data_IF_551499642405
#
_entry.id   IF_551499642405
#
_cell.length_a   1.000
_cell.length_b   1.000
_cell.length_c   1.000
_cell.angle_alpha   90.00
_cell.angle_beta   90.00
_cell.angle_gamma   90.00
#
_symmetry.space_group_name_H-M   'P 1'
#
loop_
_entity.id
_entity.type
_entity.pdbx_description
1 polymer ?
#
# COMPACT_ATOMS: atom_id res chain seq x y z
N UNK A 1 40.36 7.76 59.25
CA UNK A 1 39.64 8.43 57.91
C UNK A 1 38.43 9.69 58.69
N UNK A 2 39.09 10.71 57.55
CA UNK A 2 38.76 11.90 57.60
C UNK A 2 36.85 11.84 57.41
N UNK A 3 36.47 12.62 58.37
CA UNK A 3 34.94 12.81 58.09
C UNK A 3 34.23 13.84 57.54
N UNK A 4 33.82 12.97 56.11
CA UNK A 4 33.04 13.69 55.42
C UNK A 4 32.24 14.88 55.81
N UNK A 5 32.47 16.36 55.92
CA UNK A 5 31.57 17.08 55.92
C UNK A 5 29.69 16.52 56.02
N UNK A 6 29.12 17.06 56.88
CA UNK A 6 27.45 16.95 57.27
C UNK A 6 26.90 17.50 55.71
N UNK A 7 27.30 18.69 55.15
CA UNK A 7 27.46 19.15 53.67
C UNK A 7 27.35 18.65 52.24
N UNK A 8 28.60 17.91 52.37
CA UNK A 8 29.51 17.28 51.33
C UNK A 8 28.69 15.90 51.29
N UNK A 9 28.29 15.36 52.28
CA UNK A 9 27.39 14.36 52.03
C UNK A 9 25.87 14.40 51.50
N UNK A 10 25.08 15.68 51.89
CA UNK A 10 23.91 16.60 51.65
C UNK A 10 23.80 16.66 49.98
N UNK A 11 25.20 17.31 49.66
CA UNK A 11 25.09 17.60 48.22
C UNK A 11 25.38 16.14 47.13
N UNK A 12 26.10 15.36 47.80
CA UNK A 12 26.19 13.99 46.77
C UNK A 12 25.02 12.98 46.92
N UNK A 13 23.88 13.31 47.85
CA UNK A 13 22.55 12.61 47.68
C UNK A 13 21.38 13.23 47.23
N UNK A 14 21.35 14.98 47.19
CA UNK A 14 20.98 15.66 45.96
C UNK A 14 21.06 15.22 44.82
N UNK A 15 22.38 15.25 44.17
CA UNK A 15 22.98 15.29 43.03
C UNK A 15 22.84 13.87 42.39
N UNK A 16 22.82 12.81 43.49
CA UNK A 16 22.25 11.53 43.24
C UNK A 16 20.53 11.37 43.14
N UNK A 17 19.55 12.15 43.79
CA UNK A 17 18.27 12.25 43.74
C UNK A 17 18.12 12.88 42.40
N UNK A 18 18.84 13.71 41.84
CA UNK A 18 18.17 14.36 40.62
C UNK A 18 18.66 14.26 39.48
N UNK A 19 19.53 13.01 39.64
CA UNK A 19 20.23 12.18 38.58
C UNK A 19 19.09 10.79 38.22
N UNK A 20 18.72 10.42 39.48
CA UNK A 20 17.62 9.11 39.55
C UNK A 20 16.59 9.93 39.02
N UNK A 21 16.23 10.90 39.17
CA UNK A 21 14.42 11.53 38.87
C UNK A 21 14.97 11.76 37.17
N UNK A 22 15.50 12.54 36.56
CA UNK A 22 15.71 13.09 35.33
C UNK A 22 15.85 11.42 34.78
N UNK A 23 16.62 10.45 35.01
CA UNK A 23 16.67 8.70 34.81
C UNK A 23 15.33 8.25 34.47
N UNK A 24 14.51 8.13 35.75
CA UNK A 24 13.36 7.69 35.78
C UNK A 24 12.26 8.50 34.91
N UNK A 25 12.42 9.65 34.86
CA UNK A 25 11.41 10.74 33.88
C UNK A 25 11.85 10.54 32.37
N UNK A 26 12.52 10.32 31.86
CA UNK A 26 13.41 9.90 30.52
C UNK A 26 12.97 8.65 30.33
N UNK A 27 12.94 7.95 31.26
CA UNK A 27 12.14 6.14 30.65
C UNK A 27 10.94 6.41 30.76
N UNK A 28 10.73 7.35 31.63
CA UNK A 28 9.02 7.07 31.37
C UNK A 28 8.36 8.23 30.07
N UNK A 29 9.10 8.80 29.91
CA UNK A 29 9.12 9.61 28.36
C UNK A 29 8.94 8.74 27.30
N UNK A 30 10.47 8.26 27.58
CA UNK A 30 10.45 6.86 26.57
C UNK A 30 9.40 5.95 25.97
N UNK A 31 9.25 5.61 26.99
CA UNK A 31 7.78 4.13 26.98
C UNK A 31 6.80 4.87 26.81
N UNK A 32 6.15 6.06 26.95
CA UNK A 32 5.25 6.71 26.84
C UNK A 32 5.19 7.37 25.24
N UNK A 33 6.13 7.68 24.68
CA UNK A 33 6.04 7.76 22.92
C UNK A 33 6.14 6.81 22.07
N UNK A 34 6.78 5.74 23.19
CA UNK A 34 6.72 4.54 22.05
C UNK A 34 5.45 3.74 22.09
N UNK A 35 4.30 3.25 23.42
CA UNK A 35 3.31 3.52 22.93
C UNK A 35 2.63 4.41 22.31
N UNK A 36 2.51 5.63 22.22
CA UNK A 36 1.79 6.30 21.95
C UNK A 36 2.03 6.20 19.97
N UNK A 37 3.20 5.90 19.80
CA UNK A 37 3.65 6.16 18.06
C UNK A 37 3.25 4.52 17.72
N UNK A 38 3.56 3.71 18.58
CA UNK A 38 2.79 1.81 18.40
C UNK A 38 0.97 2.13 18.16
N UNK A 39 0.27 3.29 18.83
CA UNK A 39 -0.83 3.35 19.23
C UNK A 39 -1.16 3.63 17.73
N UNK A 40 -0.54 4.70 17.48
CA UNK A 40 -1.01 5.55 16.13
C UNK A 40 -1.01 4.88 14.83
N UNK A 41 0.15 4.40 14.79
CA UNK A 41 0.70 3.43 13.44
C UNK A 41 -0.37 2.37 13.41
N UNK A 42 -0.79 1.62 14.27
CA UNK A 42 -2.30 0.46 14.41
C UNK A 42 -3.26 1.52 13.33
N UNK A 43 -3.74 2.62 14.49
CA UNK A 43 -4.14 3.24 13.89
C UNK A 43 -4.84 4.04 12.72
N UNK A 44 -3.95 4.21 12.10
CA UNK A 44 -3.78 4.82 10.35
C UNK A 44 -3.58 3.25 9.80
N UNK A 45 -3.30 2.45 10.27
CA UNK A 45 -3.07 1.39 9.78
C UNK A 45 -4.28 0.45 9.50
N UNK A 46 -5.55 0.55 10.52
CA UNK A 46 -6.63 -0.02 10.50
C UNK A 46 -7.70 1.02 9.44
N UNK A 47 -7.56 2.49 9.78
CA UNK A 47 -7.86 3.28 8.84
C UNK A 47 -7.87 3.29 7.40
N UNK A 48 -6.61 3.37 7.01
CA UNK A 48 -6.31 3.18 5.80
C UNK A 48 -6.88 1.62 5.00
N UNK A 49 -6.82 0.47 5.90
CA UNK A 49 -7.07 -0.19 5.64
C UNK A 49 -9.05 -0.61 5.33
N UNK A 50 -9.69 -0.24 6.42
CA UNK A 50 -11.06 -0.04 6.29
C UNK A 50 -11.48 0.65 5.34
N UNK A 51 -10.61 2.00 4.63
CA UNK A 51 -10.73 2.94 3.77
C UNK A 51 -10.74 2.20 2.52
N UNK A 52 -9.33 1.42 1.69
CA UNK A 52 -9.31 0.67 0.72
C UNK A 52 -10.36 -0.37 0.35
N UNK A 53 -10.67 -0.74 1.88
CA UNK A 53 -11.43 -2.21 1.54
C UNK A 53 -13.30 -1.91 1.55
N UNK A 54 -13.70 -0.83 1.41
CA UNK A 54 -14.77 -0.20 1.73
C UNK A 54 -14.37 0.39 -0.30
N UNK A 55 -13.55 0.95 -0.56
CA UNK A 55 -13.30 1.19 -2.38
C UNK A 55 -13.66 0.04 -3.06
N UNK A 56 -13.08 -1.12 -2.59
CA UNK A 56 -12.91 -2.30 -3.16
C UNK A 56 -14.55 -3.00 -3.39
N UNK A 57 -15.40 -2.78 -1.87
CA UNK A 57 -15.93 -3.78 -1.94
C UNK A 57 -17.52 -2.43 -2.96
N UNK A 58 -17.33 -1.59 -2.94
CA UNK A 58 -18.10 -0.46 -3.60
C UNK A 58 -17.82 -0.42 -4.88
N UNK A 59 -16.74 -0.59 -5.42
CA UNK A 59 -16.52 -1.62 -7.10
C UNK A 59 -17.47 -3.08 -7.10
N UNK A 60 -17.64 -3.48 -6.14
CA UNK A 60 -17.92 -5.15 -6.51
C UNK A 60 -17.86 -6.21 -7.26
N UNK A 61 -18.38 -6.36 -8.72
CA UNK A 61 -18.04 -7.28 -9.52
C UNK A 61 -16.75 -6.71 -10.44
N UNK A 62 -17.32 -5.35 -10.76
CA UNK A 62 -15.94 -5.10 -11.03
C UNK A 62 -14.80 -5.37 -11.25
N UNK A 63 -14.45 -4.80 -9.13
CA UNK A 63 -12.83 -5.28 -9.10
C UNK A 63 -12.54 -7.10 -8.92
N UNK A 64 -14.28 -7.76 -8.82
CA UNK A 64 -13.66 -9.24 -9.09
C UNK A 64 -13.06 -9.71 -10.77
N UNK A 65 -13.90 -9.03 -11.61
CA UNK A 65 -13.37 -8.98 -12.78
C UNK A 65 -11.88 -8.68 -12.87
N UNK A 66 -11.54 -7.51 -12.35
CA UNK A 66 -10.39 -7.00 -12.56
C UNK A 66 -9.14 -8.22 -12.17
N UNK A 67 -9.69 -8.73 -10.65
CA UNK A 67 -8.98 -9.75 -10.27
C UNK A 67 -8.68 -10.36 -11.41
N UNK A 68 -9.94 -11.50 -11.77
CA UNK A 68 -9.73 -12.73 -12.56
C UNK A 68 -9.15 -12.44 -13.75
N UNK A 69 -9.23 -11.33 -14.46
CA UNK A 69 -8.42 -10.97 -16.02
C UNK A 69 -6.83 -11.09 -15.39
N UNK A 70 -6.08 -10.45 -14.16
CA UNK A 70 -5.21 -9.82 -13.88
C UNK A 70 -4.71 -11.61 -13.69
N UNK A 71 -5.02 -12.50 -13.13
CA UNK A 71 -4.42 -13.73 -12.35
C UNK A 71 -4.56 -15.01 -13.40
N UNK A 72 -5.03 -14.18 -14.39
CA UNK A 72 -4.66 -15.36 -15.99
C UNK A 72 -3.82 -14.59 -17.07
N UNK A 73 -3.60 -13.10 -16.94
CA UNK A 73 -3.27 -12.04 -17.82
C UNK A 73 -1.79 -11.12 -17.28
N UNK A 74 -1.05 -11.46 -16.13
CA UNK A 74 -0.42 -10.66 -15.84
C UNK A 74 0.63 -10.48 -16.46
N UNK A 75 1.09 -10.99 -17.33
CA UNK A 75 2.33 -10.41 -18.45
C UNK A 75 1.76 -9.48 -19.25
N UNK A 76 0.17 -9.23 -19.53
CA UNK A 76 -0.24 -8.17 -20.47
C UNK A 76 -0.61 -6.76 -19.92
N UNK A 77 -0.37 -6.71 -18.42
CA UNK A 77 -0.82 -6.09 -17.94
C UNK A 77 0.26 -5.11 -17.95
N UNK A 78 0.02 -3.65 -17.98
CA UNK A 78 1.30 -2.57 -18.16
C UNK A 78 0.51 -1.68 -16.68
N UNK A 79 1.92 -1.57 -16.16
CA UNK A 79 2.52 -0.65 -15.14
C UNK A 79 2.76 0.75 -15.21
N UNK A 80 1.91 1.56 -14.93
CA UNK A 80 2.37 3.14 -14.70
C UNK A 80 3.53 3.03 -14.22
N UNK A 81 4.98 3.79 -14.59
CA UNK A 81 6.14 3.70 -14.05
C UNK A 81 6.43 4.92 -13.70
N UNK A 82 5.91 6.13 -14.44
CA UNK A 82 5.63 7.32 -14.03
C UNK A 82 4.42 7.61 -13.33
N UNK A 83 4.56 8.06 -11.93
CA UNK A 83 3.31 8.39 -11.68
C UNK A 83 3.25 10.05 -11.31
N UNK A 84 4.08 10.32 -12.21
CA UNK A 84 4.10 11.88 -11.72
C UNK A 84 3.21 12.56 -12.92
N UNK A 85 3.26 11.73 -14.10
CA UNK A 85 1.98 12.12 -14.69
C UNK A 85 0.35 12.03 -14.77
N UNK A 86 -0.10 12.89 -14.53
CA UNK A 86 -1.52 12.62 -14.11
C UNK A 86 -2.11 12.26 -15.54
N UNK A 87 -2.14 11.98 -16.21
CA UNK A 87 -2.28 11.63 -17.55
C UNK A 87 -3.64 10.20 -17.43
N UNK A 88 -4.46 10.34 -17.82
CA UNK A 88 -5.13 9.30 -17.62
C UNK A 88 -5.11 8.64 -19.15
N UNK A 89 -3.94 8.27 -19.87
CA UNK A 89 -3.72 7.51 -20.81
C UNK A 89 -4.22 6.34 -21.39
N UNK A 90 -4.55 5.21 -20.16
CA UNK A 90 -4.83 4.28 -20.49
C UNK A 90 -6.64 4.60 -20.32
N UNK A 91 -7.14 4.93 -19.86
CA UNK A 91 -8.70 5.44 -20.05
C UNK A 91 -8.67 5.94 -21.41
N UNK A 92 -8.51 6.95 -21.62
CA UNK A 92 -8.44 7.66 -23.07
C UNK A 92 -8.17 6.06 -24.22
N UNK A 93 -7.32 5.54 -23.89
CA UNK A 93 -6.72 4.05 -25.31
C UNK A 93 -8.38 3.17 -24.91
N UNK A 94 -8.89 3.01 -23.98
CA UNK A 94 -9.74 2.22 -24.00
C UNK A 94 -10.90 2.84 -24.56
N UNK A 95 -11.11 4.10 -24.34
CA UNK A 95 -12.51 4.56 -25.02
C UNK A 95 -12.43 5.37 -26.25
N UNK A 96 -11.35 5.24 -26.75
CA UNK A 96 -10.82 5.29 -28.36
C UNK A 96 -11.62 4.12 -28.82
N UNK A 97 -10.87 3.04 -28.45
CA UNK A 97 -11.13 1.85 -28.87
C UNK A 97 -12.29 1.25 -28.92
N UNK A 98 -13.39 1.24 -27.49
CA UNK A 98 -14.41 1.51 -27.70
C UNK A 98 -15.41 2.32 -28.53
N UNK A 99 -15.45 3.30 -28.87
CA UNK A 99 -15.68 4.22 -29.75
C UNK A 99 -15.66 3.87 -31.31
N UNK A 100 -14.39 3.43 -31.62
CA UNK A 100 -14.16 2.76 -33.05
C UNK A 100 -14.79 1.04 -33.45
N UNK A 101 -14.42 0.26 -32.49
CA UNK A 101 -15.09 -1.12 -31.97
C UNK A 101 -16.96 -1.48 -31.70
N UNK A 102 -17.27 -0.85 -31.13
CA UNK A 102 -18.36 -0.60 -30.92
C UNK A 102 -19.38 0.66 -30.84
N UNK A 103 -19.65 1.10 -32.23
CA UNK A 103 -20.08 2.40 -32.36
C UNK A 103 -21.82 2.60 -31.73
N UNK A 104 -22.20 3.33 -31.05
CA UNK A 104 -23.36 3.39 -30.58
C UNK A 104 -23.61 2.24 -29.63
N UNK A 105 -22.86 2.30 -29.15
CA UNK A 105 -22.88 1.28 -27.37
C UNK A 105 -21.58 1.70 -26.26
N UNK A 106 -22.60 1.93 -25.33
CA UNK A 106 -21.83 2.88 -24.41
C UNK A 106 -21.35 1.33 -22.91
N UNK A 107 -20.14 1.39 -23.14
CA UNK A 107 -19.51 0.77 -22.04
C UNK A 107 -20.35 0.90 -20.31
N UNK A 108 -20.60 -0.31 -19.53
CA UNK A 108 -21.36 0.10 -18.72
C UNK A 108 -22.60 0.32 -18.37
N UNK A 109 -23.51 0.20 -19.83
CA UNK A 109 -24.52 0.90 -19.96
C UNK A 109 -25.52 -0.35 -20.51
N UNK A 110 -25.35 -0.50 -21.93
CA UNK A 110 -25.57 -1.89 -22.61
C UNK A 110 -24.22 -2.22 -23.49
N UNK A 111 -23.18 -2.37 -22.98
CA UNK A 111 -21.85 -3.25 -23.19
C UNK A 111 -21.20 -3.39 -21.93
N UNK A 112 -20.92 -5.02 -21.62
CA UNK A 112 -20.30 -5.43 -20.31
C UNK A 112 -19.15 -5.89 -20.96
N UNK A 113 -18.47 -6.08 -19.79
CA UNK A 113 -16.77 -6.86 -19.82
C UNK A 113 -16.67 -7.96 -20.49
N UNK A 114 -17.89 -8.84 -20.30
CA UNK A 114 -18.13 -9.98 -20.59
C UNK A 114 -18.37 -9.84 -22.41
N UNK A 115 -18.67 -9.27 -22.92
CA UNK A 115 -19.32 -8.49 -24.49
C UNK A 115 -17.75 -8.16 -25.18
N UNK A 116 -16.92 -7.81 -24.56
CA UNK A 116 -15.36 -7.06 -25.31
C UNK A 116 -14.97 -8.16 -25.65
N UNK A 117 -14.33 -7.99 -26.74
CA UNK A 117 -12.83 -8.72 -27.12
C UNK A 117 -11.91 -9.16 -26.39
N UNK A 118 -10.52 -9.40 -26.73
CA UNK A 118 -9.64 -9.55 -25.75
C UNK A 118 -9.31 -8.00 -25.72
N UNK A 119 -8.65 -7.55 -26.97
CA UNK A 119 -8.05 -5.89 -26.54
C UNK A 119 -9.04 -5.20 -26.11
N UNK A 120 -10.03 -5.07 -25.96
CA UNK A 120 -10.51 -4.36 -25.22
C UNK A 120 -10.73 -4.17 -24.17
N UNK A 121 -10.68 -5.51 -23.30
CA UNK A 121 -10.64 -6.41 -22.23
C UNK A 121 -9.21 -6.14 -21.37
N UNK A 122 -8.50 -5.77 -22.09
CA UNK A 122 -6.82 -5.85 -22.00
C UNK A 122 -6.82 -3.70 -21.23
N UNK A 123 -7.58 -3.24 -22.89
CA UNK A 123 -7.00 -1.96 -22.53
C UNK A 123 -8.31 -1.73 -21.11
N UNK A 124 -9.49 -2.23 -21.15
CA UNK A 124 -9.99 -1.99 -19.94
C UNK A 124 -9.44 -2.29 -18.73
N UNK A 125 -9.20 -3.36 -18.58
CA UNK A 125 -7.52 -3.93 -17.23
C UNK A 125 -7.12 -2.75 -17.37
N UNK A 126 -5.86 -2.64 -18.13
CA UNK A 126 -4.72 -1.97 -17.92
C UNK A 126 -5.44 0.32 -17.32
N UNK A 127 -6.54 0.32 -17.77
CA UNK A 127 -7.65 1.32 -17.42
C UNK A 127 -7.40 1.80 -15.93
N UNK A 128 -8.58 0.07 -15.47
CA UNK A 128 -8.79 0.22 -13.95
C UNK A 128 -7.88 -0.25 -13.28
N UNK A 129 -6.31 -0.74 -13.78
CA UNK A 129 -5.28 -1.09 -12.98
C UNK A 129 -4.77 0.59 -12.37
N UNK A 130 -4.74 1.18 -14.04
CA UNK A 130 -3.65 2.48 -13.12
C UNK A 130 -4.38 3.19 -12.15
N UNK A 131 -6.45 3.37 -12.37
CA UNK A 131 -6.77 3.72 -11.67
C UNK A 131 -6.40 3.36 -10.02
N UNK A 132 -6.48 2.65 -9.78
CA UNK A 132 -6.71 1.11 -8.50
C UNK A 132 -4.84 1.87 -7.92
N UNK A 133 -4.02 1.50 -8.68
CA UNK A 133 -2.60 2.28 -8.23
C UNK A 133 -2.75 3.28 -8.17
N UNK A 134 -3.41 4.49 -8.56
CA UNK A 134 -3.12 5.63 -8.34
C UNK A 134 -4.03 5.79 -6.67
N UNK A 135 -4.76 4.70 -6.60
CA UNK A 135 -5.83 4.95 -5.27
C UNK A 135 -4.81 4.57 -4.17
N UNK A 136 -4.38 3.29 -4.50
CA UNK A 136 -3.01 2.44 -3.37
C UNK A 136 -1.81 3.74 -3.54
N UNK A 137 -1.58 4.22 -4.16
CA UNK A 137 -0.44 5.48 -4.17
C UNK A 137 -0.87 6.76 -3.15
N UNK A 138 -1.85 7.16 -3.25
CA UNK A 138 -2.76 8.74 -2.74
C UNK A 138 -2.97 7.54 -1.41
N UNK A 139 -3.37 6.61 -0.98
CA UNK A 139 -3.54 6.23 0.68
C UNK A 139 -2.48 5.95 0.81
N UNK A 140 -1.24 5.26 0.32
CA UNK A 140 0.15 5.32 1.00
C UNK A 140 0.47 6.71 1.34
N UNK A 141 0.24 7.40 0.35
CA UNK A 141 0.73 9.08 0.88
C UNK A 141 -0.03 9.55 1.92
N UNK A 142 -1.26 9.51 2.08
CA UNK A 142 -1.73 10.49 3.07
C UNK A 142 -2.05 9.86 4.64
N UNK A 143 -1.90 7.98 4.49
CA UNK A 143 -1.52 7.67 5.87
C UNK A 143 0.10 7.66 5.91
N UNK A 144 1.09 8.01 5.18
CA UNK A 144 2.30 8.61 5.54
C UNK A 144 3.01 6.79 5.55
N UNK A 145 2.61 5.80 4.95
CA UNK A 145 2.47 4.32 5.07
C UNK A 145 3.77 4.18 3.72
N UNK A 146 4.77 3.34 4.35
CA UNK A 146 5.80 3.22 2.83
C UNK A 146 5.80 1.94 2.14
N UNK A 147 4.84 1.20 2.14
CA UNK A 147 4.80 0.18 1.70
C UNK A 147 2.84 -0.09 2.25
N UNK A 148 1.86 -0.28 0.66
CA UNK A 148 0.78 -0.85 0.76
C UNK A 148 0.33 -1.39 -0.59
N UNK A 149 0.13 -2.68 -0.28
CA UNK A 149 0.12 -3.34 -1.24
C UNK A 149 -1.40 -4.44 -1.11
N UNK A 150 -1.67 -4.81 -2.21
CA UNK A 150 -2.89 -5.93 -2.70
C UNK A 150 -2.54 -7.09 -2.64
N UNK A 151 -2.71 -8.38 -2.12
CA UNK A 151 -2.49 -9.67 -2.04
C UNK A 151 -3.76 -9.96 -2.50
N UNK A 152 -4.06 -11.17 -2.98
CA UNK A 152 -4.82 -12.37 -3.38
C UNK A 152 -4.36 -13.86 -2.86
N UNK A 153 -4.84 -14.74 -2.71
CA UNK A 153 -4.76 -16.12 -2.15
C UNK A 153 -4.71 -16.72 -3.73
N UNK A 154 -3.80 -17.52 -3.79
CA UNK A 154 -3.92 -19.07 -5.00
C UNK A 154 -4.89 -19.75 -4.84
N UNK A 155 -5.85 -20.21 -5.46
CA UNK A 155 -7.15 -21.11 -5.38
C UNK A 155 -6.53 -22.33 -5.35
N UNK A 156 -5.71 -22.90 -5.82
CA UNK A 156 -4.77 -24.42 -5.59
C UNK A 156 -3.93 -24.44 -4.84
N UNK A 157 -3.56 -23.43 -3.93
CA UNK A 157 -2.60 -23.61 -3.44
C UNK A 157 -2.42 -22.54 -1.92
N UNK A 158 -2.44 -23.95 -0.72
CA UNK A 158 -2.24 -23.27 0.74
C UNK A 158 -0.92 -22.49 0.90
N UNK A 159 -1.44 -21.32 1.10
CA UNK A 159 -0.44 -20.49 1.82
C UNK A 159 0.50 -19.98 0.50
N UNK A 160 -0.10 -19.52 -0.80
CA UNK A 160 0.69 -19.26 -1.46
C UNK A 160 -0.03 -17.75 -1.52
N UNK A 161 0.29 -16.42 -2.14
CA UNK A 161 -0.53 -14.90 -2.00
C UNK A 161 0.42 -14.63 -3.42
N UNK A 162 -0.81 -14.15 -4.13
CA UNK A 162 -0.03 -13.29 -5.40
C UNK A 162 -0.11 -11.73 -5.14
N UNK A 163 1.20 -10.87 -5.62
CA UNK A 163 0.70 -9.47 -5.87
C UNK A 163 0.29 -9.04 -6.91
N UNK A 164 -1.37 -8.55 -6.62
CA UNK A 164 -2.16 -7.35 -7.51
C UNK A 164 -1.72 -6.02 -7.72
N UNK A 165 -1.68 -5.58 -6.76
CA UNK A 165 -1.39 -3.95 -6.96
C UNK A 165 0.09 -3.51 -5.62
N UNK A 166 0.93 -2.39 -5.82
CA UNK A 166 2.14 -2.38 -4.92
C UNK A 166 2.43 -1.05 -5.08
N UNK A 167 2.13 -0.17 -4.32
CA UNK A 167 1.86 0.83 -4.06
C UNK A 167 3.60 1.51 -3.33
N UNK A 168 4.40 1.03 -3.72
CA UNK A 168 6.02 1.20 -2.66
C UNK A 168 5.78 2.64 -3.29
N UNK A 169 6.29 3.24 -2.54
CA UNK A 169 6.69 4.71 -2.34
C UNK A 169 8.28 5.22 -2.97
N UNK A 170 9.10 3.96 -2.60
CA UNK A 170 9.82 4.71 -3.40
C UNK A 170 10.52 2.65 -4.24
N UNK A 171 10.49 3.08 -5.61
CA UNK A 171 10.67 1.94 -6.50
C UNK A 171 12.31 1.10 -6.08
N UNK A 172 11.68 0.13 -5.82
CA UNK A 172 12.78 -0.83 -5.30
C UNK A 172 14.03 -1.21 -6.65
N UNK A 173 14.74 -0.53 -6.71
CA UNK A 173 15.71 -0.62 -8.38
C UNK A 173 16.47 -2.43 -8.08
N UNK A 174 17.07 -3.29 -9.28
CA UNK A 174 18.25 -4.10 -9.08
C UNK A 174 19.15 -3.61 -9.26
N UNK A 175 20.14 -3.94 -9.45
CA UNK A 175 21.53 -3.85 -9.42
C UNK A 175 21.71 -2.80 -10.53
N UNK A 176 21.23 -3.37 -12.10
CA UNK A 176 21.31 -3.11 -13.38
C UNK A 176 19.91 -1.75 -13.88
N UNK A 177 19.26 -1.31 -12.32
CA UNK A 177 18.70 0.34 -12.53
C UNK A 177 17.34 -0.35 -12.76
N UNK A 178 16.74 -1.57 -13.33
CA UNK A 178 15.40 -2.24 -13.28
C UNK A 178 14.34 -1.64 -12.16
N UNK A 179 13.82 -1.00 -12.61
CA UNK A 179 12.00 -1.08 -11.52
C UNK A 179 11.96 -2.66 -11.08
N UNK A 180 11.98 -3.10 -10.00
CA UNK A 180 11.25 -4.56 -9.50
C UNK A 180 9.74 -3.53 -9.05
N UNK A 181 8.81 -4.49 -10.08
CA UNK A 181 7.56 -4.07 -9.78
C UNK A 181 6.93 -5.88 -9.43
N UNK A 182 6.78 -6.12 -8.11
CA UNK A 182 6.41 -7.69 -7.76
C UNK A 182 4.87 -8.24 -8.24
N UNK A 183 4.95 -7.42 -9.15
CA UNK A 183 3.18 -8.09 -9.83
C UNK A 183 3.35 -9.61 -10.02
N UNK A 184 2.29 -10.44 -9.51
CA UNK A 184 2.69 -11.73 -9.62
C UNK A 184 3.25 -12.56 -9.41
N UNK A 185 4.50 -11.96 -8.33
CA UNK A 185 5.40 -12.49 -7.37
C UNK A 185 4.55 -13.29 -6.12
N UNK A 186 5.17 -14.03 -6.14
CA UNK A 186 4.15 -15.32 -5.04
C UNK A 186 5.32 -14.93 -3.82
N UNK A 187 4.39 -14.91 -2.25
CA UNK A 187 5.11 -14.79 -1.06
C UNK A 187 4.44 -16.12 -0.84
N UNK A 188 5.21 -16.70 -0.03
CA UNK A 188 4.70 -18.19 0.97
C UNK A 188 4.36 -17.09 2.16
N UNK A 189 3.38 -17.29 2.83
CA UNK A 189 3.35 -17.45 4.35
C UNK A 189 4.64 -18.82 4.88
N UNK A 190 5.47 -18.18 5.93
CA UNK A 190 5.79 -18.87 6.92
C UNK A 190 4.90 -19.58 7.98
N UNK A 191 4.95 -21.06 8.18
CA UNK A 191 3.79 -21.23 8.85
C UNK A 191 3.99 -21.27 10.70
#
# INVERSE_FOLDING_TARGET
>A
MKKKSLAKQFETLFILFTLVTILVSSLMNYLNQTRMYHRSCVESLQQMTSHLSGLIQAEGDEFVNLKQWFSAHTEEVQIPLDFREDLPRAKSAFQEYISAHYPGRAFGVDLRFEELDHEAQKLYVNYRFEHWFKVFTDSSQEFELSYVYFLYPEEDKDHVMNYMLDATMTPVTTQDGKVILFLGDQVYENP
#
